data_IF_050436260231
#
_entry.id   IF_050436260231
#
_cell.length_a   1.000
_cell.length_b   1.000
_cell.length_c   1.000
_cell.angle_alpha   90.00
_cell.angle_beta   90.00
_cell.angle_gamma   90.00
#
_symmetry.space_group_name_H-M   'P 1'
#
loop_
_entity.id
_entity.type
_entity.pdbx_description
1 polymer ?
#
# COMPACT_ATOMS: atom_id res chain seq x y z
N UNK A 1 -5.37 0.04 5.15
CA UNK A 1 -4.06 -1.12 5.19
C UNK A 1 -3.67 -1.51 6.70
N UNK A 2 -3.23 -2.74 7.01
CA UNK A 2 -2.31 -3.08 8.01
C UNK A 2 -0.94 -3.82 7.43
N UNK A 3 0.17 -3.60 8.41
CA UNK A 3 0.97 -4.95 8.13
C UNK A 3 0.39 -6.25 7.90
N UNK A 4 1.64 -7.21 7.26
CA UNK A 4 0.63 -8.59 7.17
C UNK A 4 1.86 -9.40 7.68
N UNK A 5 2.05 -9.14 9.08
CA UNK A 5 3.05 -10.54 9.61
C UNK A 5 2.69 -10.75 10.88
N UNK A 6 3.10 -11.38 11.95
CA UNK A 6 3.16 -11.77 12.83
C UNK A 6 3.28 -11.45 13.92
N UNK A 7 3.66 -10.28 13.60
CA UNK A 7 3.56 -9.22 15.39
C UNK A 7 2.32 -8.34 15.99
N UNK A 8 2.05 -8.91 17.06
CA UNK A 8 1.32 -8.81 17.42
C UNK A 8 1.48 -6.39 17.83
N UNK A 9 2.18 -6.08 18.24
CA UNK A 9 2.16 -4.71 17.78
C UNK A 9 2.01 -4.22 16.48
N UNK A 10 2.30 -5.09 15.49
CA UNK A 10 2.17 -4.13 14.27
C UNK A 10 0.88 -4.57 13.46
N UNK A 11 -0.17 -5.43 14.88
CA UNK A 11 -1.50 -5.90 14.11
C UNK A 11 -2.53 -4.96 14.42
N UNK A 12 -2.04 -4.17 15.55
CA UNK A 12 -3.32 -3.28 15.67
C UNK A 12 -2.75 -1.63 15.01
N UNK A 13 -1.72 -1.84 14.58
CA UNK A 13 -1.24 -0.77 13.27
C UNK A 13 -2.26 -0.47 12.07
N UNK A 14 -2.58 0.79 11.99
CA UNK A 14 -3.41 1.34 10.77
C UNK A 14 -2.25 1.97 9.82
N UNK A 15 -2.84 2.17 8.48
CA UNK A 15 -1.91 2.91 7.71
C UNK A 15 -2.96 3.06 6.48
N UNK A 16 -3.01 4.23 6.11
CA UNK A 16 -3.49 5.26 4.87
C UNK A 16 -2.92 5.12 3.40
N UNK A 17 -3.08 4.17 2.66
CA UNK A 17 -2.47 4.61 1.63
C UNK A 17 -3.15 5.52 0.47
N UNK A 18 -2.23 6.45 -0.03
CA UNK A 18 -2.91 7.29 -1.32
C UNK A 18 -2.05 7.23 -2.29
N UNK A 19 -2.92 6.99 -3.56
CA UNK A 19 -2.71 6.34 -4.81
C UNK A 19 -2.77 8.03 -5.90
N UNK A 20 -1.96 8.37 -6.25
CA UNK A 20 -1.60 8.95 -7.39
C UNK A 20 -1.55 8.70 -9.25
N UNK A 21 -2.70 8.08 -9.44
CA UNK A 21 -2.87 8.02 -10.94
C UNK A 21 -2.28 8.00 -12.20
N UNK A 22 -2.24 9.62 -11.81
CA UNK A 22 -1.46 10.67 -12.90
C UNK A 22 -0.29 10.13 -13.37
N UNK A 23 0.74 9.83 -11.82
CA UNK A 23 2.44 10.01 -12.00
C UNK A 23 2.66 8.30 -11.52
N UNK A 24 2.06 7.68 -11.45
CA UNK A 24 2.24 6.08 -10.53
C UNK A 24 2.64 6.17 -9.20
N UNK A 25 2.53 7.39 -8.80
CA UNK A 25 3.22 7.47 -7.38
C UNK A 25 2.44 6.75 -6.06
N UNK A 26 2.81 6.62 -4.99
CA UNK A 26 2.12 6.11 -4.12
C UNK A 26 2.77 6.92 -2.49
N UNK A 27 2.06 7.19 -1.44
CA UNK A 27 2.53 7.39 -0.19
C UNK A 27 1.66 6.88 1.03
N UNK A 28 2.31 6.71 1.80
CA UNK A 28 2.03 5.87 3.31
C UNK A 28 1.81 7.19 4.37
N UNK A 29 0.64 6.64 5.17
CA UNK A 29 0.57 7.81 6.56
C UNK A 29 0.28 6.89 7.48
N UNK A 30 0.84 6.83 8.94
CA UNK A 30 0.37 6.03 10.16
C UNK A 30 -0.45 7.56 10.88
N UNK A 31 -2.04 7.01 10.82
CA UNK A 31 -2.89 7.94 11.78
C UNK A 31 -2.37 8.10 13.46
N UNK A 32 -2.25 8.95 13.91
CA UNK A 32 -1.70 9.42 14.82
C UNK A 32 -2.54 8.95 16.09
N UNK A 33 -2.18 8.44 16.64
CA UNK A 33 -3.34 7.88 17.85
C UNK A 33 -3.35 8.27 19.40
N UNK A 34 -3.72 9.09 20.19
CA UNK A 34 -3.55 9.54 21.12
C UNK A 34 -3.36 8.09 22.64
N UNK A 35 -2.01 8.17 23.08
CA UNK A 35 -1.82 7.36 24.43
C UNK A 35 -1.62 6.16 24.31
N UNK A 36 -1.20 5.83 22.61
CA UNK A 36 -0.74 4.73 21.87
C UNK A 36 0.42 4.37 21.96
N UNK A 37 1.22 5.25 22.01
CA UNK A 37 3.18 5.26 22.60
C UNK A 37 3.63 4.79 20.58
N UNK A 38 2.91 5.00 20.23
CA UNK A 38 3.16 4.78 18.41
C UNK A 38 3.27 6.68 18.07
N UNK A 39 4.41 6.37 17.11
CA UNK A 39 5.07 7.70 16.71
C UNK A 39 4.17 7.66 15.25
N UNK A 40 2.95 7.89 14.95
CA UNK A 40 2.25 8.19 13.96
C UNK A 40 2.98 9.16 12.78
N UNK A 41 2.62 9.35 11.48
CA UNK A 41 2.95 10.28 10.74
C UNK A 41 3.25 10.18 8.89
N UNK A 42 4.26 10.27 8.64
CA UNK A 42 5.24 9.48 7.30
C UNK A 42 5.63 8.41 7.16
N UNK A 43 4.78 7.42 7.16
CA UNK A 43 5.46 6.17 6.66
C UNK A 43 5.89 5.99 5.68
N UNK A 44 5.84 6.51 4.11
CA UNK A 44 6.51 6.46 3.28
C UNK A 44 6.37 8.02 2.52
N UNK A 45 6.98 8.35 2.14
CA UNK A 45 6.93 9.94 1.12
C UNK A 45 6.44 9.65 -0.88
N UNK A 46 5.38 10.54 -0.86
CA UNK A 46 4.92 10.53 -2.18
C UNK A 46 6.30 10.28 -3.20
N UNK A 47 5.98 8.93 -3.63
CA UNK A 47 7.69 8.35 -4.88
C UNK A 47 7.22 7.03 -5.49
N UNK A 48 7.30 6.89 -6.57
CA UNK A 48 7.25 5.75 -7.17
C UNK A 48 7.94 4.33 -6.71
N UNK A 49 6.92 3.29 -6.66
CA UNK A 49 7.92 2.40 -5.84
C UNK A 49 7.85 0.75 -6.49
N UNK A 50 8.93 0.46 -6.79
CA UNK A 50 9.12 -0.96 -7.27
C UNK A 50 8.75 -2.04 -6.91
N UNK A 51 7.83 -3.07 -8.09
CA UNK A 51 7.19 -4.21 -7.47
C UNK A 51 8.57 -5.02 -7.55
N UNK A 52 9.87 -5.03 -7.97
CA UNK A 52 10.82 -6.10 -7.51
C UNK A 52 11.20 -6.36 -6.24
N UNK A 53 10.85 -5.13 -5.01
CA UNK A 53 10.85 -5.38 -3.76
C UNK A 53 10.24 -6.69 -3.29
N UNK A 54 8.80 -6.72 -4.02
CA UNK A 54 7.64 -8.31 -3.90
C UNK A 54 9.01 -9.70 -4.20
N UNK A 55 9.55 -9.79 -3.22
CA UNK A 55 10.43 -11.35 -4.06
C UNK A 55 9.37 -12.51 -4.07
N UNK A 56 8.14 -12.40 -3.40
CA UNK A 56 7.14 -13.29 -3.49
C UNK A 56 6.24 -13.42 -5.14
N UNK A 57 6.49 -12.48 -6.19
CA UNK A 57 6.07 -12.94 -7.68
C UNK A 57 6.89 -12.76 -8.47
N UNK A 58 8.44 -13.61 -7.94
CA UNK A 58 9.28 -14.00 -9.05
C UNK A 58 9.32 -14.88 -10.35
N UNK A 59 8.04 -15.23 -10.66
CA UNK A 59 7.64 -16.08 -11.56
C UNK A 59 6.83 -15.29 -12.55
N UNK A 60 6.36 -13.99 -12.32
CA UNK A 60 5.21 -13.39 -13.40
C UNK A 60 5.95 -12.42 -14.30
N UNK A 61 6.85 -11.25 -13.75
CA UNK A 61 6.99 -10.22 -14.27
C UNK A 61 8.47 -10.15 -15.16
N UNK A 62 8.10 -11.48 -16.39
CA UNK A 62 8.51 -11.39 -17.60
C UNK A 62 7.92 -10.19 -18.35
N UNK A 63 7.68 -9.37 -18.49
CA UNK A 63 7.56 -8.32 -19.65
C UNK A 63 6.32 -7.28 -18.31
N UNK A 64 6.08 -6.91 -17.30
CA UNK A 64 4.99 -6.14 -16.72
C UNK A 64 5.73 -4.82 -16.12
N UNK A 65 5.33 -3.68 -15.95
CA UNK A 65 6.15 -2.46 -15.37
C UNK A 65 6.90 -3.13 -13.73
N UNK A 66 8.04 -2.25 -13.92
CA UNK A 66 8.84 -2.19 -12.59
C UNK A 66 8.57 -1.58 -11.49
N UNK A 67 7.27 -0.82 -11.98
CA UNK A 67 6.42 -0.01 -10.87
C UNK A 67 5.38 -0.42 -10.36
N UNK A 68 4.43 -0.38 -9.09
CA UNK A 68 3.53 -0.43 -8.70
C UNK A 68 2.20 0.99 -9.49
N UNK A 69 0.93 0.37 -9.80
CA UNK A 69 0.44 0.90 -10.56
C UNK A 69 -1.28 1.01 -9.77
N UNK A 70 -2.33 2.35 -10.32
CA UNK A 70 -3.19 1.95 -9.19
C UNK A 70 -3.80 0.79 -9.35
N UNK A 71 -3.68 -0.07 -10.57
CA UNK A 71 -4.46 -1.49 -10.62
C UNK A 71 -3.81 -2.42 -9.59
N UNK A 72 -2.72 -1.99 -9.31
CA UNK A 72 -1.93 -2.97 -8.06
C UNK A 72 -2.58 -2.93 -6.51
N UNK A 73 -3.57 -1.71 -6.78
CA UNK A 73 -4.56 -1.40 -5.33
C UNK A 73 -5.95 -1.81 -4.99
N UNK A 74 -6.46 -3.18 -4.97
CA UNK A 74 -7.72 -3.39 -4.53
C UNK A 74 -7.83 -3.56 -3.22
N UNK A 75 -9.17 -4.33 -2.87
CA UNK A 75 -9.53 -4.57 -1.17
C UNK A 75 -9.16 -5.68 -0.82
N UNK A 76 -8.35 -6.62 -0.08
CA UNK A 76 -7.60 -7.61 -0.40
C UNK A 76 -6.71 -7.87 -0.95
N UNK A 77 -6.01 -6.78 -1.58
CA UNK A 77 -4.75 -6.63 -1.93
C UNK A 77 -4.21 -7.40 -0.95
N UNK A 78 -2.77 -8.01 -1.17
CA UNK A 78 -1.42 -8.12 -0.45
C UNK A 78 -0.05 -7.23 -1.13
N UNK A 79 0.00 -6.57 -0.80
CA UNK A 79 1.64 -5.65 -1.63
C UNK A 79 2.61 -5.61 -0.37
N UNK A 80 3.88 -5.80 -0.99
CA UNK A 80 5.44 -5.61 -0.67
C UNK A 80 5.72 -4.29 -0.78
N UNK A 81 5.81 -3.28 0.00
CA UNK A 81 6.16 -1.59 -0.52
C UNK A 81 7.73 -1.54 0.53
N UNK A 82 9.06 -1.83 -0.58
CA UNK A 82 9.98 -1.40 0.74
C UNK A 82 10.28 -2.74 1.70
N UNK A 83 10.20 -3.87 1.30
CA UNK A 83 10.09 -4.95 2.23
C UNK A 83 8.47 -5.30 3.83
N UNK A 84 8.36 -3.95 3.45
CA UNK A 84 6.69 -4.42 4.27
C UNK A 84 5.78 -4.78 3.62
N UNK A 85 5.35 -6.09 4.08
CA UNK A 85 3.88 -6.51 3.71
C UNK A 85 2.82 -5.96 4.13
N UNK A 86 2.40 -5.69 3.37
CA UNK A 86 0.77 -4.86 3.45
C UNK A 86 -0.45 -5.98 2.93
N UNK A 87 -1.62 -5.63 3.63
CA UNK A 87 -3.19 -5.91 3.10
C UNK A 87 -3.58 -4.81 3.28
N UNK A 88 -4.79 -4.55 1.86
CA UNK A 88 -5.45 -3.60 2.16
C UNK A 88 -6.84 -3.65 2.07
N UNK A 89 -6.87 -3.49 3.59
CA UNK A 89 -8.48 -3.99 4.80
C UNK A 89 -10.34 -3.10 3.77
N UNK A 90 -9.70 -1.80 3.30
CA UNK A 90 -11.12 -1.13 2.61
C UNK A 90 -10.01 -0.13 2.14
N UNK A 91 -10.88 0.90 0.83
CA UNK A 91 -10.67 2.22 0.04
C UNK A 91 -11.64 2.87 0.65
N UNK A 92 -11.70 4.27 0.27
CA UNK A 92 -12.64 5.28 0.32
C UNK A 92 -13.55 4.98 -1.14
N UNK A 93 -14.85 5.55 -0.58
CA UNK A 93 -15.97 5.71 -1.93
C UNK A 93 -15.56 6.36 -2.98
N UNK A 94 -14.79 7.47 -2.96
CA UNK A 94 -14.24 8.35 -4.11
C UNK A 94 -13.43 7.18 -4.81
N UNK A 95 -12.47 6.41 -4.58
CA UNK A 95 -11.17 5.76 -5.16
C UNK A 95 -11.74 4.55 -5.72
N UNK A 96 -12.93 3.95 -4.98
CA UNK A 96 -13.76 3.00 -5.28
C UNK A 96 -14.20 3.26 -7.01
N UNK A 97 -15.17 4.68 -7.03
CA UNK A 97 -15.89 5.07 -7.89
C UNK A 97 -15.03 5.46 -8.74
N UNK A 98 -13.55 5.78 -8.58
CA UNK A 98 -12.67 6.55 -9.79
C UNK A 98 -11.73 4.93 -10.47
N UNK A 99 -11.52 3.64 -9.52
CA UNK A 99 -11.65 2.23 -10.38
C UNK A 99 -12.33 1.84 -11.24
N UNK A 100 -13.72 2.14 -10.74
CA UNK A 100 -14.81 1.77 -11.39
C UNK A 100 -14.64 1.53 -13.26
N UNK A 101 -14.83 3.35 -13.16
CA UNK A 101 -14.70 4.24 -14.35
C UNK A 101 -13.28 3.72 -15.09
N UNK A 102 -11.94 3.70 -14.32
CA UNK A 102 -10.98 3.46 -14.95
C UNK A 102 -10.12 2.72 -15.52
N UNK A 103 -11.25 1.33 -15.26
CA UNK A 103 -10.32 -0.23 -15.47
C UNK A 103 -10.72 -0.81 -16.55
#
# INVERSE_FOLDING_TARGET
MRLDNDKYEDAIRRFVLAVYPIDDTIAIFEPVIRNSGIVGGKFLQKQRVNTEDSKINSNISKGKSKFYTANDFYVGAHVVINSFPFVLLSSDEHSLRYMEHNA
#
